data_IF_172406502769
#
_entry.id   IF_172406502769
#
_cell.length_a   1.000
_cell.length_b   1.000
_cell.length_c   1.000
_cell.angle_alpha   90.00
_cell.angle_beta   90.00
_cell.angle_gamma   90.00
#
_symmetry.space_group_name_H-M   'P 1'
#
loop_
_entity.id
_entity.type
_entity.pdbx_description
1 polymer ?
#
# COMPACT_ATOMS: atom_id res chain seq x y z
N UNK A 1 -39.19 39.12 -25.31
CA UNK A 1 -38.43 37.63 -24.59
C UNK A 1 -37.84 36.77 -24.99
N UNK A 2 -36.68 37.26 -25.35
CA UNK A 2 -35.43 35.82 -25.94
C UNK A 2 -34.54 35.73 -24.95
N UNK A 3 -33.79 36.69 -24.23
CA UNK A 3 -32.46 36.55 -23.52
C UNK A 3 -32.88 35.40 -22.41
N UNK A 4 -33.37 35.04 -21.48
CA UNK A 4 -33.68 34.22 -20.58
C UNK A 4 -33.59 32.91 -20.97
N UNK A 5 -34.12 32.25 -22.03
CA UNK A 5 -33.60 31.08 -22.50
C UNK A 5 -31.90 30.56 -22.59
N UNK A 6 -31.32 31.98 -23.07
CA UNK A 6 -29.81 31.40 -23.70
C UNK A 6 -29.00 31.02 -22.28
N UNK A 7 -29.40 32.01 -21.25
CA UNK A 7 -28.62 32.11 -19.87
C UNK A 7 -28.83 30.55 -19.23
N UNK A 8 -30.21 29.91 -19.23
CA UNK A 8 -30.53 29.07 -18.28
C UNK A 8 -29.52 27.74 -19.52
N UNK A 9 -29.48 27.97 -20.79
CA UNK A 9 -28.84 26.81 -21.58
C UNK A 9 -27.62 26.75 -21.35
N UNK A 10 -26.68 28.21 -20.77
CA UNK A 10 -24.91 28.08 -20.58
C UNK A 10 -25.07 27.42 -18.88
N UNK A 11 -25.95 28.03 -18.38
CA UNK A 11 -25.68 27.55 -17.12
C UNK A 11 -25.89 25.98 -16.86
N UNK A 12 -26.98 25.55 -17.84
CA UNK A 12 -27.19 23.98 -17.84
C UNK A 12 -25.60 23.42 -18.62
N UNK A 13 -24.98 23.92 -19.57
CA UNK A 13 -23.65 23.57 -20.05
C UNK A 13 -22.39 23.68 -19.07
N UNK A 14 -22.56 24.63 -18.02
CA UNK A 14 -21.91 24.65 -17.20
C UNK A 14 -21.40 23.95 -15.89
N UNK A 15 -22.93 23.30 -15.72
CA UNK A 15 -23.11 22.27 -14.82
C UNK A 15 -22.74 20.39 -15.05
N UNK A 16 -22.79 20.61 -16.60
CA UNK A 16 -22.21 19.40 -17.28
C UNK A 16 -20.60 18.89 -17.23
N UNK A 17 -19.43 20.09 -16.64
CA UNK A 17 -18.54 20.11 -16.47
C UNK A 17 -17.89 19.54 -14.94
N UNK A 18 -18.73 18.86 -14.37
CA UNK A 18 -18.26 18.20 -13.40
C UNK A 18 -16.71 17.29 -13.67
N UNK A 19 -15.85 18.35 -13.09
CA UNK A 19 -14.06 17.24 -13.40
C UNK A 19 -14.42 15.76 -12.27
N UNK A 20 -14.11 14.92 -13.65
CA UNK A 20 -14.16 13.90 -13.47
C UNK A 20 -13.13 13.52 -12.25
N UNK A 21 -13.58 12.74 -11.34
CA UNK A 21 -12.99 12.61 -10.08
C UNK A 21 -11.95 11.59 -10.50
N UNK A 22 -10.45 11.78 -9.92
CA UNK A 22 -9.06 11.07 -10.01
C UNK A 22 -9.26 9.73 -10.27
N UNK A 23 -10.33 9.07 -9.64
CA UNK A 23 -10.19 7.78 -9.73
C UNK A 23 -10.66 6.97 -11.07
N UNK A 24 -11.77 7.98 -11.11
CA UNK A 24 -12.43 7.72 -12.66
C UNK A 24 -11.41 7.88 -13.95
N UNK A 25 -10.17 9.18 -13.55
CA UNK A 25 -9.36 8.70 -14.92
C UNK A 25 -7.83 7.82 -14.82
N UNK A 26 -7.88 7.33 -13.49
CA UNK A 26 -6.73 6.58 -13.55
C UNK A 26 -7.34 5.14 -13.90
N UNK A 27 -8.85 5.08 -13.16
CA UNK A 27 -9.45 3.75 -13.80
C UNK A 27 -9.74 3.70 -15.48
N UNK A 28 -9.95 4.76 -16.39
CA UNK A 28 -10.05 4.63 -17.90
C UNK A 28 -8.82 4.52 -18.40
N UNK A 29 -7.62 4.97 -17.92
CA UNK A 29 -6.06 4.75 -18.01
C UNK A 29 -5.73 3.27 -18.38
N UNK A 30 -6.35 2.42 -16.87
CA UNK A 30 -6.19 1.19 -16.64
C UNK A 30 -6.66 0.08 -17.78
N UNK A 31 -7.84 0.85 -17.92
CA UNK A 31 -8.80 0.15 -18.90
C UNK A 31 -8.16 0.13 -20.61
N UNK A 32 -7.93 1.51 -20.84
CA UNK A 32 -7.70 1.75 -21.82
C UNK A 32 -6.34 0.61 -22.28
N UNK A 33 -5.34 0.54 -21.31
CA UNK A 33 -4.11 -0.11 -21.43
C UNK A 33 -4.79 -1.61 -21.61
N UNK A 34 -5.43 -1.64 -20.92
CA UNK A 34 -6.05 -3.49 -20.90
C UNK A 34 -6.38 -3.65 -22.39
N UNK A 35 -7.13 -3.09 -23.03
CA UNK A 35 -7.69 -3.38 -24.15
C UNK A 35 -7.03 -2.42 -25.57
N UNK A 36 -5.41 -2.15 -24.88
CA UNK A 36 -4.67 -2.14 -26.34
C UNK A 36 -4.05 -3.48 -27.18
N UNK A 37 -4.46 -3.34 -28.02
CA UNK A 37 -4.15 -4.62 -29.22
C UNK A 37 -2.30 -4.45 -28.87
N UNK A 38 -2.13 -5.58 -29.05
CA UNK A 38 -0.83 -6.24 -28.72
C UNK A 38 0.08 -6.24 -27.55
N UNK A 39 -0.77 -5.86 -26.66
CA UNK A 39 -0.63 -6.01 -25.10
C UNK A 39 -1.27 -7.37 -24.68
N UNK A 40 -0.64 -8.67 -23.99
CA UNK A 40 -0.92 -9.47 -23.26
C UNK A 40 -1.20 -9.18 -22.07
N UNK A 41 -2.90 -9.42 -21.79
CA UNK A 41 -3.06 -9.32 -20.19
C UNK A 41 -3.70 -10.35 -19.63
N UNK A 42 -3.10 -10.77 -18.86
CA UNK A 42 -3.65 -11.81 -17.70
C UNK A 42 -4.42 -11.60 -16.09
N UNK A 43 -5.60 -11.58 -15.90
CA UNK A 43 -5.89 -11.24 -14.99
C UNK A 43 -5.00 -12.37 -13.44
N UNK A 44 -4.41 -11.98 -12.95
CA UNK A 44 -3.62 -13.14 -11.89
C UNK A 44 -4.77 -13.40 -10.74
N UNK A 45 -5.44 -11.93 -10.17
CA UNK A 45 -6.34 -11.93 -8.81
C UNK A 45 -7.51 -10.92 -9.06
N UNK A 46 -8.16 -11.67 -8.53
CA UNK A 46 -9.91 -10.65 -8.28
C UNK A 46 -10.80 -11.27 -7.17
N UNK A 47 -10.48 -10.11 -6.16
CA UNK A 47 -11.11 -10.29 -4.97
C UNK A 47 -12.03 -9.30 -4.94
N UNK A 48 -13.72 -9.36 -4.60
CA UNK A 48 -14.41 -8.37 -4.24
C UNK A 48 -15.45 -8.81 -3.10
N UNK A 49 -15.30 -8.11 -2.20
CA UNK A 49 -15.86 -7.97 -0.87
C UNK A 49 -17.13 -6.56 -0.67
N UNK A 50 -18.44 -7.41 -0.53
CA UNK A 50 -19.12 -6.04 -0.19
C UNK A 50 -18.73 -6.07 1.25
N UNK A 51 -19.12 -4.72 2.03
CA UNK A 51 -18.72 -4.11 2.98
C UNK A 51 -19.86 -3.28 3.06
N UNK A 52 -20.72 -3.10 4.35
CA UNK A 52 -21.82 -2.52 4.99
C UNK A 52 -20.65 -1.09 5.82
N UNK A 53 -20.69 0.18 4.70
CA UNK A 53 -19.68 1.18 5.49
C UNK A 53 -21.42 1.70 6.46
N UNK A 54 -21.13 2.34 7.55
CA UNK A 54 -22.60 3.32 7.89
C UNK A 54 -23.83 3.80 7.32
N UNK A 55 -22.77 4.77 6.08
CA UNK A 55 -23.89 5.29 5.53
C UNK A 55 -23.99 4.95 4.14
N UNK A 56 -22.90 3.71 3.38
CA UNK A 56 -23.83 3.11 2.38
C UNK A 56 -22.81 1.73 2.18
N UNK A 57 -23.29 0.77 1.75
CA UNK A 57 -22.73 -0.98 1.27
C UNK A 57 -21.48 -0.10 0.20
N UNK A 58 -20.27 -0.76 0.23
CA UNK A 58 -19.51 -0.47 -0.05
C UNK A 58 -18.36 -1.80 -0.85
N UNK A 59 -18.19 -1.80 -1.73
CA UNK A 59 -17.07 -2.96 -2.50
C UNK A 59 -15.74 -2.72 -2.34
N UNK A 60 -15.37 -3.51 -1.47
CA UNK A 60 -13.75 -3.71 -1.27
C UNK A 60 -13.36 -4.59 -2.58
N UNK A 61 -12.59 -3.98 -3.03
CA UNK A 61 -11.83 -4.34 -4.62
C UNK A 61 -10.44 -5.02 -4.72
N UNK A 62 -10.14 -5.78 -5.44
CA UNK A 62 -8.44 -6.10 -5.35
C UNK A 62 -8.44 -6.55 -6.62
N UNK A 63 -8.23 -6.38 -7.72
CA UNK A 63 -7.92 -6.76 -9.19
C UNK A 63 -5.88 -6.65 -9.19
N UNK A 64 -5.51 -7.46 -9.67
CA UNK A 64 -4.46 -7.69 -10.04
C UNK A 64 -4.19 -8.47 -10.87
N UNK A 65 -3.19 -7.69 -12.25
CA UNK A 65 -3.27 -8.07 -13.83
C UNK A 65 -2.07 -8.21 -14.50
N UNK A 66 -1.28 -9.25 -14.55
CA UNK A 66 0.09 -9.01 -15.15
C UNK A 66 0.04 -8.84 -16.36
N UNK A 67 1.09 -8.25 -17.29
CA UNK A 67 0.85 -7.58 -18.58
C UNK A 67 2.12 -8.17 -18.83
N UNK A 68 2.18 -7.93 -20.34
CA UNK A 68 3.91 -8.13 -20.91
C UNK A 68 3.30 -7.86 -22.94
N UNK A 69 4.31 -7.05 -23.00
CA UNK A 69 4.00 -6.65 -24.35
C UNK A 69 5.67 -5.96 -24.70
N UNK A 70 5.44 -5.84 -26.18
CA UNK A 70 6.75 -5.24 -27.03
C UNK A 70 7.03 -3.85 -26.79
N UNK A 71 8.66 -3.61 -26.48
CA UNK A 71 8.71 -1.86 -25.97
C UNK A 71 8.49 -0.79 -26.89
N UNK A 72 7.73 -1.58 -28.69
CA UNK A 72 7.11 -0.62 -29.15
C UNK A 72 5.66 0.02 -28.70
N UNK A 73 4.76 -0.58 -27.70
CA UNK A 73 3.73 -0.68 -27.54
C UNK A 73 4.09 0.57 -25.89
N UNK A 74 5.52 0.78 -25.32
CA UNK A 74 5.55 1.71 -24.28
C UNK A 74 4.78 2.72 -24.31
N UNK A 75 4.47 3.49 -25.46
CA UNK A 75 3.48 4.72 -25.13
C UNK A 75 2.09 4.44 -24.38
N UNK A 76 1.45 2.89 -24.64
CA UNK A 76 0.58 2.91 -23.94
C UNK A 76 1.15 2.80 -22.23
N UNK A 77 2.02 2.46 -21.82
CA UNK A 77 2.39 2.54 -20.28
C UNK A 77 2.92 4.12 -19.90
N UNK A 78 3.18 4.47 -20.71
CA UNK A 78 3.52 6.21 -20.35
C UNK A 78 2.32 6.69 -20.57
N UNK A 79 1.43 6.57 -20.83
CA UNK A 79 -0.02 7.07 -20.63
C UNK A 79 -0.49 7.16 -19.50
N UNK A 80 -0.64 5.05 -18.98
CA UNK A 80 -0.84 5.36 -17.80
C UNK A 80 -0.09 5.98 -16.87
N UNK A 81 1.31 5.87 -16.88
CA UNK A 81 2.23 6.78 -16.37
C UNK A 81 1.99 8.12 -16.04
N UNK A 82 1.61 9.02 -16.91
CA UNK A 82 1.13 10.17 -17.02
C UNK A 82 -0.23 10.34 -16.14
N UNK A 83 -1.19 9.83 -16.59
CA UNK A 83 -2.26 10.08 -15.77
C UNK A 83 -2.14 9.89 -14.13
N UNK A 84 -0.98 8.88 -13.86
CA UNK A 84 -0.92 8.76 -12.27
C UNK A 84 0.14 9.72 -11.78
N UNK A 85 0.60 10.05 -12.61
CA UNK A 85 1.79 11.59 -12.34
C UNK A 85 0.59 12.84 -12.63
N UNK A 86 -0.34 13.22 -13.49
CA UNK A 86 -1.10 13.93 -13.10
C UNK A 86 -1.98 14.32 -12.02
N UNK A 87 -2.43 13.11 -11.29
CA UNK A 87 -3.53 12.98 -10.83
C UNK A 87 -1.83 13.13 -8.63
N UNK A 88 -0.87 13.36 -8.95
CA UNK A 88 -0.49 13.51 -7.48
C UNK A 88 -0.82 14.93 -7.05
N UNK A 89 -0.97 15.77 -7.53
CA UNK A 89 -1.67 17.22 -7.48
C UNK A 89 -3.03 17.53 -7.10
N UNK A 90 -3.86 16.56 -7.19
CA UNK A 90 -4.82 16.69 -6.84
C UNK A 90 -5.60 16.33 -5.84
N UNK A 91 -6.29 17.10 -5.53
CA UNK A 91 -6.60 17.16 -4.26
C UNK A 91 -7.76 15.88 -3.65
N UNK A 92 -7.66 14.88 -4.32
CA UNK A 92 -8.04 13.66 -3.93
C UNK A 92 -6.55 12.78 -3.70
N UNK A 93 -5.41 13.30 -4.01
CA UNK A 93 -4.36 12.57 -4.12
C UNK A 93 -3.95 12.70 -2.44
N UNK A 94 -3.76 11.28 -1.93
CA UNK A 94 -3.15 10.75 -0.46
C UNK A 94 -2.30 10.43 -0.01
N UNK A 95 -0.81 9.93 -1.28
CA UNK A 95 0.30 10.06 -1.34
C UNK A 95 0.62 9.34 -2.66
N UNK A 96 1.48 9.52 -2.86
CA UNK A 96 2.23 9.43 -4.33
C UNK A 96 3.18 8.33 -4.33
N UNK A 97 4.26 7.10 -4.20
CA UNK A 97 5.35 6.46 -4.54
C UNK A 97 6.11 6.15 -5.79
N UNK A 98 7.09 6.30 -5.34
CA UNK A 98 7.42 5.83 -7.19
C UNK A 98 9.15 5.15 -7.21
N UNK A 99 9.64 4.19 -7.60
CA UNK A 99 10.72 4.00 -7.86
C UNK A 99 11.46 3.28 -9.49
N UNK A 100 12.46 3.74 -9.19
CA UNK A 100 13.15 3.08 -10.69
C UNK A 100 14.34 1.96 -10.65
N UNK A 101 14.52 1.37 -11.73
CA UNK A 101 15.03 0.17 -11.83
C UNK A 101 16.44 0.80 -11.03
N UNK A 102 17.40 -0.37 -10.59
CA UNK A 102 18.10 -0.30 -9.49
C UNK A 102 18.60 0.64 -8.15
N UNK A 103 17.44 1.40 -8.12
CA UNK A 103 17.38 2.10 -6.88
C UNK A 103 16.69 1.02 -5.91
N UNK A 104 17.49 1.50 -4.55
CA UNK A 104 17.52 0.65 -3.52
C UNK A 104 16.21 0.66 -2.64
N UNK A 105 15.58 2.27 -2.80
CA UNK A 105 14.15 2.53 -1.70
C UNK A 105 13.86 1.20 -2.29
N UNK A 106 13.04 0.63 -1.36
CA UNK A 106 11.88 -0.54 -0.94
C UNK A 106 10.46 -0.13 -0.72
N UNK A 107 10.30 0.76 -1.58
CA UNK A 107 8.98 1.42 -1.06
C UNK A 107 7.68 0.23 -1.80
N UNK A 108 6.61 -0.09 -1.50
CA UNK A 108 5.83 -1.21 -1.87
C UNK A 108 4.60 -0.97 -1.15
N UNK A 109 3.58 -1.66 -2.06
CA UNK A 109 2.21 -1.46 -1.75
C UNK A 109 2.22 -2.88 -1.00
N UNK A 110 1.27 -3.03 -0.07
CA UNK A 110 1.08 -4.48 0.60
C UNK A 110 -0.33 -3.86 1.00
N UNK A 111 -0.84 -4.96 0.51
CA UNK A 111 -2.48 -5.11 0.67
C UNK A 111 -3.34 -6.24 1.85
N UNK A 112 -3.78 -6.24 2.84
CA UNK A 112 -3.79 -7.64 3.59
C UNK A 112 -5.73 -7.01 2.98
N UNK A 113 -6.05 -9.00 3.54
CA UNK A 113 -7.73 -8.68 3.52
C UNK A 113 -7.87 -9.59 4.78
N UNK A 114 -9.41 -9.97 5.23
CA UNK A 114 -9.31 -10.55 6.35
C UNK A 114 -9.07 -12.07 6.73
N UNK A 115 -8.64 -12.48 5.11
CA UNK A 115 -8.80 -13.76 5.58
C UNK A 115 -7.21 -14.01 5.77
N UNK A 116 -6.20 -12.83 5.96
CA UNK A 116 -4.82 -12.85 6.14
C UNK A 116 -4.06 -13.18 4.90
N UNK A 117 -4.26 -13.25 3.71
CA UNK A 117 -3.76 -12.91 2.67
C UNK A 117 -3.01 -11.69 2.53
N UNK A 118 -1.90 -11.63 1.95
CA UNK A 118 -1.19 -10.25 1.95
C UNK A 118 -0.99 -10.56 0.31
N UNK A 119 -1.10 -9.24 -0.26
CA UNK A 119 -0.63 -9.17 -1.36
C UNK A 119 0.63 -8.04 -1.92
N UNK A 120 1.65 -8.00 -1.80
CA UNK A 120 2.59 -7.32 -2.47
C UNK A 120 3.41 -6.59 -3.98
N UNK A 121 3.11 -5.52 -4.23
CA UNK A 121 3.29 -4.73 -5.64
C UNK A 121 4.61 -3.97 -4.71
N UNK A 122 6.07 -4.05 -5.99
CA UNK A 122 6.65 -3.01 -5.99
C UNK A 122 8.13 -4.37 -5.39
N UNK A 123 8.24 -5.72 -5.19
CA UNK A 123 8.95 -6.68 -5.04
C UNK A 123 9.75 -7.39 -5.79
N UNK A 124 9.38 -6.67 -6.85
CA UNK A 124 10.23 -7.39 -8.51
C UNK A 124 11.78 -6.58 -8.15
N UNK A 125 12.70 -7.27 -8.19
CA UNK A 125 14.22 -6.59 -8.65
C UNK A 125 14.47 -6.08 -10.00
N UNK A 126 15.14 -4.64 -9.39
CA UNK A 126 15.42 -4.16 -10.73
C UNK A 126 13.95 -3.46 -11.32
N UNK A 127 12.87 -3.61 -10.66
CA UNK A 127 11.74 -3.24 -11.06
C UNK A 127 12.08 -1.28 -11.48
N UNK A 128 10.99 -0.89 -12.19
CA UNK A 128 10.30 0.45 -12.23
C UNK A 128 9.03 -0.05 -11.46
N UNK A 129 8.61 1.28 -10.47
CA UNK A 129 7.47 0.76 -9.73
C UNK A 129 6.63 2.58 -9.32
N UNK A 130 5.67 2.70 -9.76
CA UNK A 130 4.93 3.73 -9.23
C UNK A 130 3.15 3.31 -8.65
N UNK A 131 2.86 4.28 -7.67
CA UNK A 131 2.03 3.87 -6.71
C UNK A 131 1.41 4.91 -6.47
N UNK A 132 -0.34 5.17 -6.83
CA UNK A 132 -0.99 6.71 -6.19
C UNK A 132 -2.22 5.96 -5.07
N UNK A 133 -1.94 6.55 -3.91
CA UNK A 133 -3.07 6.51 -3.50
C UNK A 133 -3.83 7.43 -3.39
N UNK A 134 -5.63 7.53 -3.14
CA UNK A 134 -6.86 8.18 -3.78
C UNK A 134 -7.48 8.40 -2.77
N UNK A 135 -7.94 9.41 -2.16
CA UNK A 135 -8.87 9.43 -1.20
C UNK A 135 -10.57 9.38 -1.93
N UNK A 136 -11.06 8.62 -1.29
CA UNK A 136 -12.89 8.81 -1.55
C UNK A 136 -13.43 9.66 -1.08
N UNK A 137 -13.51 10.88 -1.87
CA UNK A 137 -14.32 11.74 -1.76
C UNK A 137 -15.99 11.83 -0.94
N UNK A 138 -16.48 10.21 -1.38
CA UNK A 138 -17.45 9.68 -0.41
C UNK A 138 -17.24 9.09 1.08
N UNK A 139 -15.90 9.00 1.55
CA UNK A 139 -15.74 8.38 2.63
C UNK A 139 -15.38 9.66 3.23
N UNK A 140 -16.06 9.81 4.41
CA UNK A 140 -16.18 11.04 5.08
C UNK A 140 -15.04 10.58 6.60
N UNK A 141 -14.74 9.33 6.58
CA UNK A 141 -13.86 8.62 7.45
C UNK A 141 -12.56 8.77 7.19
N UNK A 142 -12.30 9.19 6.16
CA UNK A 142 -10.97 8.92 4.95
C UNK A 142 -10.48 7.66 5.68
N UNK A 143 -11.28 6.46 5.66
CA UNK A 143 -10.60 4.71 6.63
C UNK A 143 -10.61 4.05 4.89
N UNK A 144 -11.05 4.76 3.63
CA UNK A 144 -11.02 3.87 2.86
C UNK A 144 -10.07 4.67 1.63
N UNK A 145 -9.52 3.74 0.62
CA UNK A 145 -8.55 4.54 -0.53
C UNK A 145 -8.63 3.65 -1.60
N UNK A 146 -8.59 4.67 -3.19
CA UNK A 146 -8.42 3.69 -4.15
C UNK A 146 -6.74 3.66 -3.90
N UNK A 147 -6.05 2.68 -4.81
CA UNK A 147 -4.34 2.50 -4.26
C UNK A 147 -4.80 1.89 -6.08
N UNK A 148 -3.75 2.76 -6.79
CA UNK A 148 -3.38 2.61 -8.40
C UNK A 148 -1.98 2.23 -8.59
N UNK A 149 -1.38 1.00 -8.71
CA UNK A 149 0.08 0.66 -8.83
C UNK A 149 0.24 -0.20 -10.04
N UNK A 150 1.71 0.61 -11.04
CA UNK A 150 2.12 -0.34 -11.52
C UNK A 150 3.80 -0.79 -11.56
N UNK A 151 4.10 -1.78 -11.58
CA UNK A 151 5.02 -2.50 -11.44
C UNK A 151 5.56 -2.83 -12.73
N UNK A 152 7.07 -3.23 -13.43
CA UNK A 152 7.44 -3.23 -14.34
C UNK A 152 9.10 -3.67 -14.25
N UNK A 153 9.15 -4.50 -15.26
CA UNK A 153 10.54 -4.36 -15.79
C UNK A 153 10.98 -4.62 -16.87
N UNK A 154 12.04 -3.92 -17.92
CA UNK A 154 12.08 -4.33 -19.16
C UNK A 154 13.48 -4.98 -19.40
N UNK A 155 13.40 -5.82 -20.05
CA UNK A 155 14.15 -6.98 -20.46
C UNK A 155 14.11 -6.98 -21.76
N UNK A 156 15.75 -7.10 -22.58
CA UNK A 156 15.67 -6.92 -24.37
C UNK A 156 14.52 -6.32 -24.75
N UNK A 157 14.01 -6.83 -25.92
CA UNK A 157 13.02 -6.05 -26.41
C UNK A 157 10.94 -5.97 -25.75
N UNK A 158 11.16 -6.73 -24.92
CA UNK A 158 9.84 -6.68 -24.00
C UNK A 158 10.05 -6.05 -22.85
N UNK A 159 8.50 -5.77 -22.39
CA UNK A 159 8.48 -4.96 -21.17
C UNK A 159 6.99 -5.94 -20.52
N UNK A 160 7.59 -6.70 -18.73
CA UNK A 160 6.72 -7.43 -18.57
C UNK A 160 6.73 -6.68 -17.14
N UNK A 161 5.01 -6.91 -16.24
CA UNK A 161 5.01 -6.30 -14.89
C UNK A 161 3.60 -6.81 -14.45
N UNK A 162 3.13 -5.95 -13.67
CA UNK A 162 1.64 -5.83 -12.86
C UNK A 162 1.32 -4.85 -12.99
N UNK A 163 -0.32 -4.59 -13.20
CA UNK A 163 -0.78 -3.49 -12.66
C UNK A 163 -2.08 -4.17 -11.54
N UNK A 164 -2.09 -2.82 -10.65
CA UNK A 164 -2.71 -3.32 -9.12
C UNK A 164 -3.61 -2.37 -8.77
N UNK A 165 -5.31 -2.46 -9.37
CA UNK A 165 -6.24 -1.38 -8.77
C UNK A 165 -7.22 -2.29 -7.58
N UNK A 166 -7.09 -1.38 -6.38
CA UNK A 166 -7.61 -1.79 -5.26
C UNK A 166 -8.36 -0.80 -4.51
N UNK A 167 -8.97 -0.91 -3.95
CA UNK A 167 -10.27 -0.04 -2.93
C UNK A 167 -10.33 -0.80 -1.72
N UNK A 168 -9.89 -0.41 -0.40
CA UNK A 168 -10.37 -0.98 0.80
C UNK A 168 -9.46 -0.08 1.84
N UNK A 169 -9.74 -0.34 3.00
CA UNK A 169 -8.53 0.25 4.31
C UNK A 169 -7.54 -0.48 4.05
N UNK A 170 -6.77 0.37 2.87
CA UNK A 170 -5.18 -0.17 2.67
C UNK A 170 -4.52 1.04 3.75
N UNK A 171 -4.15 0.08 4.44
CA UNK A 171 -2.72 0.87 5.12
C UNK A 171 -2.04 1.63 4.75
N UNK A 172 -1.40 2.82 5.01
CA UNK A 172 -0.11 3.95 4.32
C UNK A 172 0.64 2.60 3.26
N UNK A 173 0.74 2.73 2.13
CA UNK A 173 2.05 2.53 0.79
C UNK A 173 2.79 2.70 2.54
N UNK A 174 3.77 1.31 2.47
CA UNK A 174 4.88 1.30 3.70
C UNK A 174 5.94 2.05 2.69
N UNK A 175 5.53 3.23 3.11
CA UNK A 175 7.23 4.06 2.80
C UNK A 175 7.82 3.29 3.61
N UNK A 176 9.23 2.50 2.78
CA UNK A 176 10.03 2.85 3.65
C UNK A 176 10.75 4.16 3.77
N UNK A 177 10.05 5.52 4.16
CA UNK A 177 10.41 6.36 4.53
C UNK A 177 10.55 6.33 5.75
N UNK A 178 11.89 6.95 6.49
CA UNK A 178 11.72 6.95 8.20
C UNK A 178 10.60 7.74 8.51
N UNK A 179 9.29 7.33 8.51
CA UNK A 179 8.70 7.90 9.07
C UNK A 179 8.11 7.37 11.14
N UNK A 180 9.12 7.64 11.63
CA UNK A 180 8.98 8.50 13.28
C UNK A 180 10.37 8.40 13.37
N UNK A 181 10.64 9.06 14.56
CA UNK A 181 11.66 9.61 15.76
C UNK A 181 11.69 8.10 16.06
N UNK A 182 12.66 7.72 16.76
CA UNK A 182 13.28 7.19 17.51
C UNK A 182 12.21 7.61 19.10
N UNK A 183 11.66 8.22 19.72
CA UNK A 183 10.44 8.70 20.15
C UNK A 183 9.79 8.08 20.31
N UNK A 184 8.76 7.85 19.42
CA UNK A 184 7.61 7.56 18.55
C UNK A 184 8.00 5.96 18.50
N UNK A 185 9.10 5.14 17.69
CA UNK A 185 9.30 3.78 18.20
C UNK A 185 9.25 3.31 19.55
N UNK A 186 10.14 4.17 20.39
CA UNK A 186 9.96 3.74 21.50
C UNK A 186 8.73 3.37 22.77
N UNK A 187 8.17 4.90 22.04
CA UNK A 187 6.49 5.06 22.94
C UNK A 187 5.90 3.49 22.58
N UNK A 188 6.00 3.42 21.09
CA UNK A 188 5.02 2.00 20.92
C UNK A 188 5.33 0.42 20.81
N UNK A 189 6.78 1.04 21.02
CA UNK A 189 7.53 -0.33 21.53
C UNK A 189 7.43 -1.02 22.91
N UNK A 190 7.38 0.27 23.73
CA UNK A 190 6.94 -0.16 25.36
C UNK A 190 5.76 -0.45 25.45
N UNK A 191 5.10 0.48 25.16
CA UNK A 191 2.97 0.08 25.02
C UNK A 191 3.25 -1.35 25.09
N UNK A 192 3.58 -1.64 23.93
CA UNK A 192 3.60 -3.56 23.01
C UNK A 192 4.21 -3.94 24.31
N UNK A 193 5.10 -3.95 24.48
CA UNK A 193 6.37 -4.86 25.60
C UNK A 193 5.26 -5.13 26.90
N UNK A 194 4.35 -3.88 27.35
CA UNK A 194 3.95 -3.62 28.59
C UNK A 194 2.73 -4.28 28.57
N UNK A 195 1.80 -4.63 27.39
CA UNK A 195 0.58 -5.01 27.19
C UNK A 195 0.96 -6.84 26.97
N UNK A 196 2.16 -7.19 26.61
CA UNK A 196 2.23 -8.48 26.54
C UNK A 196 2.17 -8.87 27.52
N UNK A 197 2.64 -9.47 28.54
CA UNK A 197 2.45 -10.03 29.89
C UNK A 197 0.60 -10.47 29.66
N UNK A 198 0.13 -9.14 29.40
CA UNK A 198 -1.52 -9.63 29.82
C UNK A 198 -2.52 -10.55 28.86
N UNK A 199 -1.46 -10.56 27.53
CA UNK A 199 -2.27 -11.43 26.36
C UNK A 199 -2.37 -12.98 27.04
N UNK A 200 -3.95 -13.42 26.75
CA UNK A 200 -4.25 -14.83 27.61
C UNK A 200 -3.96 -15.90 26.85
N UNK A 201 -4.32 -15.50 25.20
CA UNK A 201 -3.89 -16.90 24.31
C UNK A 201 -2.74 -16.85 23.59
N UNK A 202 -3.05 -17.73 23.10
CA UNK A 202 -1.51 -18.50 22.15
C UNK A 202 -1.39 -17.43 20.91
N UNK A 203 -2.72 -17.04 20.36
CA UNK A 203 -2.85 -16.84 18.71
C UNK A 203 -2.16 -15.04 19.15
N UNK A 204 -3.03 -14.45 20.24
CA UNK A 204 -2.94 -13.06 20.41
C UNK A 204 -1.41 -13.20 20.77
N UNK A 205 -0.71 -13.64 21.60
CA UNK A 205 0.41 -13.52 21.58
C UNK A 205 1.97 -13.70 20.35
N UNK A 206 1.21 -14.69 19.48
CA UNK A 206 2.11 -14.73 18.28
C UNK A 206 1.51 -13.56 17.39
N UNK A 207 0.20 -13.02 17.23
CA UNK A 207 0.14 -11.65 16.84
C UNK A 207 0.89 -10.55 17.10
N UNK A 208 0.83 -10.31 18.62
CA UNK A 208 1.60 -9.68 19.15
C UNK A 208 3.34 -9.43 18.85
N UNK A 209 3.82 -10.79 18.90
CA UNK A 209 5.09 -10.77 17.94
C UNK A 209 5.99 -10.29 17.07
N UNK A 210 4.28 -11.00 16.10
CA UNK A 210 4.54 -10.51 14.69
C UNK A 210 4.63 -9.17 14.36
N UNK A 211 3.69 -8.20 15.15
CA UNK A 211 3.68 -6.69 15.35
C UNK A 211 4.92 -6.10 16.02
N UNK A 212 5.71 -7.00 17.17
CA UNK A 212 6.56 -6.37 16.97
C UNK A 212 8.05 -6.28 16.29
N UNK A 213 7.97 -7.44 15.27
CA UNK A 213 8.88 -7.86 14.37
C UNK A 213 8.96 -6.71 13.23
N UNK A 214 7.17 -6.64 12.68
CA UNK A 214 7.18 -5.65 12.15
C UNK A 214 7.43 -4.43 12.25
N UNK A 215 7.57 -4.16 13.74
CA UNK A 215 7.43 -2.41 14.25
C UNK A 215 9.38 -2.59 14.23
N UNK A 216 9.79 -3.59 14.50
CA UNK A 216 11.64 -3.16 14.61
C UNK A 216 12.12 -2.94 13.06
N UNK A 217 11.64 -3.97 12.41
CA UNK A 217 11.96 -3.86 10.21
C UNK A 217 11.70 -2.33 10.22
N UNK A 218 10.56 -1.98 10.91
CA UNK A 218 10.42 -0.39 10.04
C UNK A 218 10.92 0.52 10.88
N UNK A 219 11.61 0.38 11.94
CA UNK A 219 12.02 1.78 12.53
C UNK A 219 13.79 1.17 12.50
N UNK A 220 13.93 -0.18 12.16
CA UNK A 220 15.51 0.08 12.36
C UNK A 220 16.74 1.05 12.24
N UNK A 221 16.17 1.94 10.84
CA UNK A 221 16.97 3.12 10.78
C UNK A 221 17.24 4.00 11.67
N UNK A 222 16.09 4.26 12.74
CA UNK A 222 16.43 5.28 13.29
C UNK A 222 17.15 5.34 15.08
N UNK A 223 18.11 3.91 14.81
CA UNK A 223 19.20 3.33 15.71
C UNK A 223 20.38 3.15 15.27
N UNK A 224 20.49 4.03 14.09
CA UNK A 224 21.67 4.40 13.45
C UNK A 224 22.92 5.18 14.63
N UNK A 225 23.90 5.01 15.04
CA UNK A 225 24.46 5.76 16.27
C UNK A 225 23.68 5.61 17.74
N UNK A 226 22.63 4.82 17.82
CA UNK A 226 22.37 4.88 19.06
C UNK A 226 21.94 3.56 19.35
N UNK A 227 23.04 2.88 20.09
CA UNK A 227 23.43 1.74 20.84
C UNK A 227 22.69 1.57 21.97
N UNK A 228 23.04 2.07 22.53
CA UNK A 228 22.60 2.38 23.95
C UNK A 228 20.87 2.00 23.80
N UNK A 229 20.08 2.75 23.07
CA UNK A 229 18.40 2.54 22.74
C UNK A 229 18.68 1.18 22.19
N UNK A 230 19.22 0.93 21.24
CA UNK A 230 19.08 -0.40 20.73
C UNK A 230 19.41 -1.51 21.37
N UNK A 231 20.50 -1.56 22.28
CA UNK A 231 20.60 -2.56 23.42
C UNK A 231 19.01 -2.89 24.18
N UNK A 232 18.79 -1.50 24.78
CA UNK A 232 17.39 -1.39 25.52
C UNK A 232 16.28 -2.58 24.71
N UNK A 233 16.05 -2.45 23.95
CA UNK A 233 15.00 -2.86 23.08
C UNK A 233 15.53 -4.00 22.58
N UNK A 234 16.48 -4.86 22.58
CA UNK A 234 17.23 -6.68 22.37
C UNK A 234 17.16 -6.77 23.60
N UNK A 235 17.32 -6.22 25.21
CA UNK A 235 17.10 -7.14 26.64
C UNK A 235 15.18 -6.61 26.82
N UNK A 236 14.49 -5.93 25.94
CA UNK A 236 13.24 -6.18 26.09
C UNK A 236 12.47 -7.41 25.43
N UNK A 237 13.23 -7.61 24.08
CA UNK A 237 12.63 -8.58 23.86
C UNK A 237 13.41 -9.74 24.07
N UNK A 238 14.49 -10.19 24.46
CA UNK A 238 15.08 -11.25 25.17
C UNK A 238 14.37 -11.83 26.35
N UNK A 239 14.13 -10.85 27.36
CA UNK A 239 12.90 -10.80 28.02
C UNK A 239 11.51 -11.32 28.55
N UNK A 240 11.40 -10.73 26.78
CA UNK A 240 9.54 -11.59 26.63
C UNK A 240 10.13 -12.85 26.27
N UNK A 241 11.29 -13.58 25.34
CA UNK A 241 11.40 -14.67 25.00
C UNK A 241 11.85 -15.46 25.91
N UNK A 242 12.05 -15.30 27.54
CA UNK A 242 12.56 -16.01 28.40
C UNK A 242 11.08 -16.22 29.19
N UNK A 243 10.10 -15.11 29.21
CA UNK A 243 9.11 -15.62 30.00
C UNK A 243 7.74 -16.39 29.33
N UNK A 244 8.02 -16.68 27.62
CA UNK A 244 7.75 -17.94 26.92
C UNK A 244 7.59 -19.30 27.37
N UNK A 245 6.94 -20.19 27.12
CA UNK A 245 7.21 -21.61 27.46
C UNK A 245 7.36 -21.56 25.40
N UNK A 246 9.00 -22.02 25.47
CA UNK A 246 9.26 -22.14 24.13
C UNK A 246 8.65 -23.50 22.90
N UNK A 247 8.20 -24.44 23.23
CA UNK A 247 7.50 -25.54 23.37
C UNK A 247 6.23 -25.41 23.36
N UNK A 248 5.37 -24.65 23.65
CA UNK A 248 4.13 -24.50 23.43
C UNK A 248 3.70 -23.22 22.18
N UNK A 249 4.75 -21.78 22.46
CA UNK A 249 4.90 -20.80 22.06
C UNK A 249 5.63 -20.29 21.17
N UNK A 250 6.12 -21.80 20.18
CA UNK A 250 7.10 -21.78 19.29
C UNK A 250 7.09 -20.53 18.63
N UNK A 251 5.96 -19.95 17.49
CA UNK A 251 5.65 -19.35 17.18
C UNK A 251 5.60 -17.82 17.28
N UNK A 252 5.56 -17.89 18.56
CA UNK A 252 5.83 -15.97 19.23
C UNK A 252 7.29 -15.86 19.71
N UNK A 253 7.97 -16.92 20.25
CA UNK A 253 9.38 -16.68 20.39
C UNK A 253 10.16 -16.84 18.95
N UNK A 254 9.63 -17.27 17.89
CA UNK A 254 10.17 -17.42 16.87
C UNK A 254 10.17 -16.06 15.72
N UNK A 255 9.05 -15.34 15.78
CA UNK A 255 8.70 -13.57 15.41
C UNK A 255 9.43 -12.95 16.51
N UNK A 256 9.57 -12.75 17.92
CA UNK A 256 10.22 -12.22 18.77
C UNK A 256 12.30 -12.50 18.63
N UNK A 257 12.52 -13.68 17.90
CA UNK A 257 13.77 -13.79 17.63
C UNK A 257 14.02 -13.30 16.63
N UNK A 258 13.48 -13.19 15.39
CA UNK A 258 13.24 -12.12 14.49
C UNK A 258 13.67 -10.62 14.89
N UNK A 259 12.65 -10.28 15.57
CA UNK A 259 12.79 -8.91 16.03
C UNK A 259 14.32 -8.28 16.68
N UNK A 260 14.72 -9.60 17.35
CA UNK A 260 15.87 -9.46 17.95
C UNK A 260 17.28 -9.61 16.94
N UNK A 261 17.22 -10.08 16.29
CA UNK A 261 18.13 -10.19 14.76
C UNK A 261 18.04 -8.83 14.28
N UNK A 262 16.48 -8.61 13.98
CA UNK A 262 16.78 -7.55 13.10
C UNK A 262 17.40 -5.82 13.44
N UNK A 263 17.35 -5.68 14.83
CA UNK A 263 17.88 -4.93 16.04
C UNK A 263 19.43 -4.69 16.07
N UNK A 264 19.97 -6.04 16.13
CA UNK A 264 21.63 -6.75 15.61
C UNK A 264 21.98 -5.82 14.97
#
# INVERSE_FOLDING_TARGET
MKPLRILTALAVAAMALVPMQAQEKVKRAFESFYNTKGIEVSKHFNEQHEVTLPDRPLSLLLNVYNFKMDKGKRRSLDNVLTVLENERNSKNCYSVSSRTAGDTNQERLVYSNDTQKSYVIGEMKNSHYMCILLLDPKDTTHSHRYAYAVEWVENGGMIEGKLVETYGSIPSVIQNKPSGNLEDFMRKFNFQIKKFPTLKDKQTRTASSMSLLNMCRQYKHVFVNRNKEREQVIDSLQSLINSLDSQKEWDAVFFLQQAMETMM
#
